data_IF_390599717582
#
_entry.id   IF_390599717582
#
_cell.length_a   1.000
_cell.length_b   1.000
_cell.length_c   1.000
_cell.angle_alpha   90.00
_cell.angle_beta   90.00
_cell.angle_gamma   90.00
#
_symmetry.space_group_name_H-M   'P 1'
#
loop_
_entity.id
_entity.type
_entity.pdbx_description
1 polymer ?
#
# COMPACT_ATOMS: atom_id res chain seq x y z
N UNK A 1 3.90 7.08 -15.95
CA UNK A 1 3.34 5.56 -16.65
C UNK A 1 2.89 4.89 -15.29
N UNK A 2 2.16 4.02 -15.59
CA UNK A 2 1.81 3.39 -13.78
C UNK A 2 3.08 2.34 -14.27
N UNK A 3 2.88 1.74 -13.11
CA UNK A 3 3.65 0.55 -12.33
C UNK A 3 3.44 -0.45 -11.95
N UNK A 4 3.76 -1.57 -12.25
CA UNK A 4 3.19 -2.93 -11.67
C UNK A 4 4.48 -3.50 -11.21
N UNK A 5 4.48 -4.26 -9.94
CA UNK A 5 5.23 -5.29 -8.84
C UNK A 5 4.67 -6.03 -7.68
N UNK A 6 5.53 -6.86 -7.35
CA UNK A 6 4.93 -7.43 -5.76
C UNK A 6 5.73 -6.89 -4.82
N UNK A 7 4.51 -7.02 -4.04
CA UNK A 7 4.62 -7.12 -2.40
C UNK A 7 6.03 -7.98 -1.80
N UNK A 8 6.80 -7.55 -2.25
CA UNK A 8 8.12 -8.51 -1.57
C UNK A 8 8.32 -9.58 -3.35
N UNK A 9 9.20 -10.80 -1.81
CA UNK A 9 9.42 -12.03 -2.85
C UNK A 9 8.66 -12.89 -2.35
N UNK A 10 8.49 -13.17 -4.08
CA UNK A 10 7.49 -14.22 -3.90
C UNK A 10 8.32 -16.03 -4.49
N UNK A 11 7.52 -16.60 -4.62
CA UNK A 11 7.83 -18.53 -4.71
C UNK A 11 8.72 -18.55 -6.18
N UNK A 12 7.92 -17.78 -6.87
CA UNK A 12 8.83 -17.32 -8.65
C UNK A 12 10.21 -16.44 -8.81
N UNK A 13 10.19 -15.72 -7.86
CA UNK A 13 11.35 -15.19 -7.57
C UNK A 13 12.69 -16.35 -7.24
N UNK A 14 12.06 -17.14 -6.01
CA UNK A 14 12.69 -18.06 -5.58
C UNK A 14 13.35 -18.92 -6.60
N UNK A 15 12.25 -19.46 -7.21
CA UNK A 15 12.20 -21.10 -8.53
C UNK A 15 13.03 -20.37 -9.96
N UNK A 16 13.30 -19.00 -10.26
CA UNK A 16 13.47 -18.49 -11.03
C UNK A 16 15.77 -18.19 -10.11
N UNK A 17 15.66 -19.08 -9.24
CA UNK A 17 17.51 -19.48 -8.60
C UNK A 17 17.60 -18.20 -7.84
N UNK A 18 17.20 -16.82 -7.88
CA UNK A 18 17.33 -15.75 -6.81
C UNK A 18 17.10 -16.29 -5.33
N UNK A 19 18.03 -14.93 -4.38
CA UNK A 19 17.98 -15.45 -2.42
C UNK A 19 18.06 -14.18 -2.25
N UNK A 20 18.24 -13.34 -2.54
CA UNK A 20 18.56 -11.99 -1.29
C UNK A 20 17.55 -10.70 -2.45
N UNK A 21 16.94 -10.14 -1.48
CA UNK A 21 16.23 -8.96 -1.72
C UNK A 21 16.72 -8.00 -2.89
N UNK A 22 18.25 -8.32 -2.49
CA UNK A 22 18.88 -7.06 -3.66
C UNK A 22 18.92 -7.30 -4.70
N UNK A 23 18.76 -8.92 -5.05
CA UNK A 23 18.73 -9.51 -6.69
C UNK A 23 17.10 -8.85 -6.99
N UNK A 24 16.05 -8.55 -6.31
CA UNK A 24 14.95 -8.80 -7.24
C UNK A 24 14.77 -7.41 -8.07
N UNK A 25 15.41 -6.19 -7.67
CA UNK A 25 15.53 -5.41 -9.18
C UNK A 25 15.63 -5.80 -10.30
N UNK A 26 16.97 -6.77 -10.27
CA UNK A 26 17.08 -7.06 -11.77
C UNK A 26 16.34 -8.17 -12.52
N UNK A 27 16.33 -9.15 -11.45
CA UNK A 27 14.99 -10.21 -11.85
C UNK A 27 13.68 -9.44 -11.94
N UNK A 28 12.64 -8.40 -11.74
CA UNK A 28 12.12 -7.36 -11.90
C UNK A 28 12.38 -7.28 -13.54
N UNK A 29 13.02 -6.63 -13.65
CA UNK A 29 13.75 -5.88 -14.72
C UNK A 29 13.45 -7.37 -16.17
N UNK A 30 13.99 -7.84 -15.91
CA UNK A 30 14.03 -8.95 -16.62
C UNK A 30 12.60 -10.08 -17.35
N UNK A 31 11.89 -9.74 -16.35
CA UNK A 31 10.37 -10.09 -16.33
C UNK A 31 9.23 -9.06 -16.78
N UNK A 32 9.80 -7.75 -16.70
CA UNK A 32 9.14 -6.54 -17.82
C UNK A 32 8.49 -5.83 -16.56
N UNK A 33 8.40 -6.02 -15.29
CA UNK A 33 7.93 -5.44 -14.01
C UNK A 33 9.09 -4.22 -13.49
N UNK A 34 8.20 -3.27 -12.83
CA UNK A 34 8.55 -2.09 -12.56
C UNK A 34 8.66 -1.23 -11.16
N UNK A 35 7.88 -2.05 -10.47
CA UNK A 35 7.85 -1.47 -9.43
C UNK A 35 8.19 -2.68 -7.73
N UNK A 36 8.84 -2.32 -6.82
CA UNK A 36 9.36 -3.48 -5.70
C UNK A 36 8.42 -2.55 -4.64
N UNK A 37 7.57 -3.50 -3.34
CA UNK A 37 7.71 -3.22 -2.14
C UNK A 37 8.12 -4.19 -1.55
N UNK A 38 9.12 -3.80 -0.11
CA UNK A 38 9.49 -4.13 0.88
C UNK A 38 9.10 -4.01 2.04
N UNK A 39 8.09 -5.34 2.56
CA UNK A 39 7.49 -5.39 3.76
C UNK A 39 8.66 -5.91 4.62
N UNK A 40 8.52 -5.01 5.94
CA UNK A 40 8.78 -5.26 6.95
C UNK A 40 8.07 -6.15 7.85
N UNK A 41 6.85 -6.26 7.79
CA UNK A 41 5.97 -6.96 8.37
C UNK A 41 6.04 -7.20 10.05
N UNK A 42 6.77 -8.08 10.63
CA UNK A 42 7.01 -7.69 12.25
C UNK A 42 7.73 -7.26 12.57
N UNK A 43 9.09 -6.46 11.69
CA UNK A 43 9.78 -5.74 12.19
C UNK A 43 10.96 -5.28 11.49
N UNK A 44 11.77 -4.32 11.39
CA UNK A 44 12.73 -3.13 10.81
C UNK A 44 14.03 -4.09 10.77
N UNK A 45 14.17 -5.28 9.57
CA UNK A 45 15.42 -6.04 10.12
C UNK A 45 16.43 -6.12 8.88
N UNK A 46 16.03 -5.14 7.97
CA UNK A 46 16.83 -4.30 6.84
C UNK A 46 18.36 -3.55 7.56
N UNK A 47 19.54 -4.31 6.84
CA UNK A 47 20.49 -3.54 7.81
C UNK A 47 20.94 -2.21 6.87
N UNK A 48 21.62 -1.31 6.92
CA UNK A 48 21.59 -0.28 6.21
C UNK A 48 22.31 -0.44 5.02
N UNK A 49 23.44 -1.20 4.77
CA UNK A 49 24.47 -1.63 3.65
C UNK A 49 23.43 -2.31 2.56
N UNK A 50 22.40 -3.31 3.28
CA UNK A 50 21.66 -3.84 2.32
C UNK A 50 19.99 -3.36 1.54
N UNK A 51 20.08 -1.99 2.59
CA UNK A 51 19.57 -1.10 1.80
C UNK A 51 19.71 -0.39 0.67
N UNK A 52 20.81 0.34 0.90
CA UNK A 52 21.85 0.66 -0.06
C UNK A 52 21.75 0.24 -0.89
N UNK A 53 22.92 -0.95 -1.04
CA UNK A 53 22.94 -2.17 -2.18
C UNK A 53 21.19 -2.30 -2.66
N UNK A 54 20.23 -2.37 -2.23
CA UNK A 54 18.87 -2.66 -2.79
C UNK A 54 18.60 -1.07 -3.90
N UNK A 55 18.93 0.07 -3.30
CA UNK A 55 18.57 1.07 -3.91
C UNK A 55 19.59 1.48 -5.10
N UNK A 56 20.85 1.33 -4.96
CA UNK A 56 21.46 1.25 -6.44
C UNK A 56 20.84 0.05 -7.33
N UNK A 57 21.13 -1.30 -6.89
CA UNK A 57 20.34 -2.29 -7.73
C UNK A 57 19.09 -1.79 -8.10
N UNK A 58 18.06 -1.08 -7.72
CA UNK A 58 16.59 -0.30 -8.44
C UNK A 58 17.08 0.74 -8.86
N UNK A 59 17.83 1.31 -8.87
CA UNK A 59 18.31 2.88 -9.74
C UNK A 59 19.11 1.94 -10.63
N UNK A 60 19.64 1.35 -11.06
CA UNK A 60 20.56 0.40 -11.74
C UNK A 60 19.44 0.05 -13.07
N UNK A 61 18.45 -0.66 -12.46
CA UNK A 61 17.37 -1.30 -13.24
C UNK A 61 15.96 -0.65 -13.71
N UNK A 62 15.76 0.24 -13.28
CA UNK A 62 14.51 0.93 -12.65
C UNK A 62 13.73 1.03 -12.29
N UNK A 63 13.32 0.30 -10.86
CA UNK A 63 12.67 0.09 -10.68
C UNK A 63 12.29 0.83 -9.17
N UNK A 64 10.94 1.15 -9.29
CA UNK A 64 10.36 1.80 -8.78
C UNK A 64 10.35 1.17 -6.79
N UNK A 65 10.82 1.49 -5.60
CA UNK A 65 10.69 0.57 -5.01
C UNK A 65 9.91 1.44 -3.86
N UNK A 66 9.16 1.15 -2.90
CA UNK A 66 8.34 1.37 -1.77
C UNK A 66 8.68 0.36 -0.47
N UNK A 67 8.33 0.78 0.61
CA UNK A 67 8.12 0.32 1.38
C UNK A 67 6.68 0.29 2.32
N UNK A 68 6.54 -0.94 2.93
CA UNK A 68 5.16 -1.39 3.53
C UNK A 68 5.60 -1.19 5.28
N UNK A 69 5.08 -0.84 5.91
CA UNK A 69 6.03 -0.31 7.69
C UNK A 69 5.32 -1.86 8.31
N UNK A 70 5.86 -2.22 9.33
CA UNK A 70 5.48 -2.76 10.52
C UNK A 70 4.07 -2.75 10.39
N UNK A 71 3.26 -4.22 10.89
CA UNK A 71 1.86 -4.45 11.32
C UNK A 71 1.68 -3.29 12.64
N UNK A 72 2.64 -3.35 13.78
CA UNK A 72 2.33 -3.04 15.13
C UNK A 72 2.18 -1.24 14.94
N UNK A 73 1.95 -0.80 14.02
CA UNK A 73 1.55 0.50 13.72
C UNK A 73 0.22 1.07 14.21
N UNK A 74 -0.27 1.63 14.91
CA UNK A 74 -1.69 2.02 15.25
C UNK A 74 -2.05 3.36 15.69
N UNK A 75 -2.29 4.28 15.56
CA UNK A 75 -2.32 5.93 15.86
C UNK A 75 -3.56 6.17 16.49
N UNK A 76 -4.67 5.16 16.59
CA UNK A 76 -5.71 4.91 17.58
C UNK A 76 -5.64 4.41 18.86
N UNK A 77 -4.08 4.28 19.42
CA UNK A 77 -4.13 3.43 20.90
C UNK A 77 -3.93 4.73 21.96
N UNK A 78 -5.08 4.76 22.74
CA UNK A 78 -5.00 5.81 24.17
C UNK A 78 -3.77 5.85 24.74
N UNK A 79 -2.78 4.84 24.36
CA UNK A 79 -1.90 4.91 25.17
C UNK A 79 -0.50 6.06 24.64
N UNK A 80 -0.21 6.93 25.37
CA UNK A 80 0.74 7.85 24.41
C UNK A 80 2.57 6.95 24.18
N UNK A 81 2.82 5.77 25.07
CA UNK A 81 3.99 4.97 24.94
C UNK A 81 3.50 4.60 23.16
N UNK A 82 2.34 3.83 23.09
CA UNK A 82 2.08 3.03 22.22
C UNK A 82 2.20 3.79 20.65
N UNK A 83 2.00 5.14 20.90
CA UNK A 83 1.58 6.06 19.74
C UNK A 83 3.34 6.91 19.57
N UNK A 84 4.12 6.86 20.52
CA UNK A 84 5.90 7.07 20.05
C UNK A 84 6.31 6.17 19.39
N UNK A 85 6.22 4.70 20.10
CA UNK A 85 6.30 3.50 19.51
C UNK A 85 5.79 3.43 17.79
N UNK A 86 4.55 3.66 17.33
CA UNK A 86 4.23 3.71 16.18
C UNK A 86 4.70 5.10 15.21
N UNK A 87 4.96 6.12 15.56
CA UNK A 87 5.91 7.10 15.45
C UNK A 87 7.36 6.59 15.28
N UNK A 88 7.82 6.02 15.73
CA UNK A 88 9.09 5.55 15.78
C UNK A 88 8.97 4.69 14.73
N UNK A 89 8.00 3.58 14.37
CA UNK A 89 8.09 2.67 13.30
C UNK A 89 7.99 3.34 12.19
N UNK A 90 7.45 4.01 12.13
CA UNK A 90 7.31 5.20 10.74
C UNK A 90 8.85 5.84 10.49
N UNK A 91 9.25 6.41 11.56
CA UNK A 91 10.64 7.28 11.13
C UNK A 91 11.60 6.02 10.87
N UNK A 92 11.88 5.36 11.22
CA UNK A 92 12.65 3.90 10.96
C UNK A 92 12.24 3.48 9.90
N UNK A 93 11.46 3.52 9.34
CA UNK A 93 10.97 2.86 8.33
C UNK A 93 11.20 3.87 7.11
N UNK A 94 11.07 5.21 7.48
CA UNK A 94 11.89 6.10 6.65
C UNK A 94 13.25 6.27 6.33
N UNK A 95 13.51 6.13 7.53
CA UNK A 95 15.25 5.84 7.28
C UNK A 95 15.94 4.96 6.13
N UNK A 96 14.96 3.73 6.48
CA UNK A 96 15.13 2.55 5.80
C UNK A 96 15.05 3.26 4.10
N UNK A 97 14.03 3.48 3.75
CA UNK A 97 13.39 3.83 2.51
C UNK A 97 14.46 5.20 1.87
N UNK A 98 14.85 5.83 2.81
CA UNK A 98 15.96 6.78 2.13
C UNK A 98 17.37 6.67 1.64
N UNK A 99 17.63 5.83 2.39
CA UNK A 99 19.04 4.57 1.84
C UNK A 99 18.57 4.04 0.75
N UNK A 100 17.70 3.55 0.73
CA UNK A 100 17.15 3.25 -1.16
C UNK A 100 16.74 3.60 -1.94
N UNK A 101 16.76 5.11 -1.51
CA UNK A 101 16.07 6.17 -2.13
C UNK A 101 14.45 5.91 -2.94
N UNK A 102 13.71 5.54 -2.13
CA UNK A 102 12.38 5.33 -2.51
C UNK A 102 11.91 6.46 -1.81
N UNK A 103 10.53 6.69 -2.10
CA UNK A 103 9.61 7.99 -1.41
C UNK A 103 7.94 7.48 -1.09
N UNK A 104 7.89 6.45 -0.92
CA UNK A 104 6.36 5.99 -0.29
C UNK A 104 6.58 4.60 0.59
N UNK A 105 6.29 5.08 1.58
CA UNK A 105 6.06 4.36 2.53
C UNK A 105 4.66 4.10 2.80
N UNK A 106 3.76 3.07 2.79
CA UNK A 106 2.83 2.54 3.07
C UNK A 106 2.70 1.43 4.85
N UNK A 107 1.26 2.41 4.92
CA UNK A 107 1.22 2.13 6.60
C UNK A 107 -0.80 1.94 7.02
N UNK A 108 -0.79 1.01 7.57
CA UNK A 108 -1.61 0.50 7.99
C UNK A 108 -1.97 1.72 9.63
N UNK A 109 -3.01 2.62 8.83
CA UNK A 109 -3.32 3.77 10.18
C UNK A 109 -3.15 3.52 11.53
N UNK A 110 -4.70 2.49 11.64
CA UNK A 110 -5.20 2.52 13.13
C UNK A 110 -6.07 1.19 13.06
N UNK A 111 -6.36 0.98 14.38
CA UNK A 111 -7.45 -0.71 14.64
C UNK A 111 -8.34 0.29 15.85
N UNK A 112 -9.38 -0.07 16.16
CA UNK A 112 -10.56 0.54 17.08
C UNK A 112 -10.05 0.18 18.94
N UNK A 113 -9.38 -1.25 18.32
CA UNK A 113 -9.12 -2.21 19.54
C UNK A 113 -10.37 -2.43 20.47
N UNK A 114 -10.32 -1.76 21.32
CA UNK A 114 -11.80 -1.57 22.62
C UNK A 114 -12.27 -0.30 22.73
N UNK A 115 -11.78 1.10 21.75
CA UNK A 115 -12.75 2.00 21.69
C UNK A 115 -13.81 1.64 20.43
N UNK A 116 -15.25 2.86 20.83
CA UNK A 116 -15.73 2.65 19.53
C UNK A 116 -15.07 3.67 18.63
N UNK A 117 -15.69 3.77 17.37
CA UNK A 117 -15.18 3.98 15.78
C UNK A 117 -14.95 5.63 16.44
N UNK A 118 -15.71 6.57 16.12
CA UNK A 118 -15.82 7.35 16.40
C UNK A 118 -14.89 8.16 17.41
N UNK A 119 -13.88 7.38 18.51
CA UNK A 119 -13.40 7.67 19.39
C UNK A 119 -11.85 7.27 18.61
N UNK A 120 -11.88 6.21 18.48
CA UNK A 120 -11.05 5.62 17.80
C UNK A 120 -10.26 6.84 16.01
N UNK A 121 -11.11 7.45 15.56
CA UNK A 121 -10.94 7.98 14.30
C UNK A 121 -10.64 9.19 15.20
N UNK A 122 -10.85 9.70 15.98
CA UNK A 122 -10.44 11.47 16.52
C UNK A 122 -9.09 10.79 16.79
N UNK A 123 -8.69 9.90 17.68
CA UNK A 123 -7.18 9.41 18.05
C UNK A 123 -6.34 9.70 17.25
N UNK A 124 -6.89 8.72 16.01
CA UNK A 124 -5.48 8.79 14.89
C UNK A 124 -5.64 9.96 14.09
N UNK A 125 -6.26 10.74 14.41
CA UNK A 125 -6.39 11.88 13.56
C UNK A 125 -5.40 12.87 14.60
N UNK A 126 -5.45 12.95 15.71
CA UNK A 126 -4.74 13.90 16.69
C UNK A 126 -3.18 13.10 16.24
N UNK A 127 -3.04 11.97 16.23
CA UNK A 127 -1.61 11.32 16.49
C UNK A 127 -0.97 11.18 15.34
N UNK A 128 -1.61 11.52 14.18
CA UNK A 128 -1.37 11.81 12.30
C UNK A 128 -1.04 12.94 12.34
N UNK A 129 -1.54 13.67 13.54
CA UNK A 129 -1.15 15.17 13.30
C UNK A 129 0.72 15.03 13.73
N UNK A 130 0.34 14.67 15.31
CA UNK A 130 1.88 14.72 15.88
C UNK A 130 2.97 13.91 14.73
N UNK A 131 2.17 12.89 14.52
CA UNK A 131 3.43 12.17 13.27
C UNK A 131 4.55 13.17 12.28
N UNK A 132 2.93 13.90 11.61
CA UNK A 132 3.62 14.83 10.28
C UNK A 132 4.67 15.57 11.29
N UNK A 133 4.49 16.65 12.73
CA UNK A 133 4.94 17.38 13.02
C UNK A 133 6.57 16.75 13.12
N UNK A 134 6.53 15.46 13.78
CA UNK A 134 7.75 14.63 14.17
C UNK A 134 8.45 14.41 13.17
N UNK A 135 7.79 14.46 11.36
CA UNK A 135 8.23 14.20 10.23
C UNK A 135 8.81 15.75 9.51
N UNK A 136 8.02 17.01 9.91
CA UNK A 136 8.67 18.42 9.60
C UNK A 136 9.73 18.53 10.27
N UNK A 137 9.91 18.15 11.22
CA UNK A 137 10.93 17.94 12.56
C UNK A 137 12.06 17.62 11.91
N UNK A 138 12.16 16.03 11.16
CA UNK A 138 13.52 15.27 11.21
C UNK A 138 13.73 15.48 9.80
N UNK A 139 12.87 16.55 8.64
CA UNK A 139 12.99 16.79 7.16
C UNK A 139 12.97 15.25 6.47
N UNK A 140 11.76 14.69 6.81
CA UNK A 140 10.32 14.00 6.13
C UNK A 140 9.87 14.40 5.31
N UNK A 141 9.37 15.64 5.70
CA UNK A 141 8.37 16.37 4.81
C UNK A 141 8.28 15.93 2.95
N UNK A 142 8.96 15.50 2.13
CA UNK A 142 9.17 15.21 0.95
C UNK A 142 8.74 13.72 0.83
N UNK A 143 8.68 12.76 2.06
CA UNK A 143 8.38 11.46 1.77
C UNK A 143 6.83 11.17 1.88
N UNK A 144 6.24 10.53 0.88
CA UNK A 144 5.13 10.04 0.64
C UNK A 144 4.54 9.25 1.98
N UNK A 145 3.95 9.52 2.63
CA UNK A 145 3.15 8.42 3.85
C UNK A 145 1.76 8.10 3.21
N UNK A 146 1.64 6.64 2.69
CA UNK A 146 0.42 5.95 2.16
C UNK A 146 0.05 5.53 3.25
N UNK A 147 -1.24 6.17 3.38
CA UNK A 147 -2.18 5.71 4.35
C UNK A 147 -2.67 4.27 3.60
N UNK A 148 -3.05 3.39 3.96
CA UNK A 148 -3.76 2.26 3.41
C UNK A 148 -5.25 1.99 4.38
N UNK A 149 -6.39 1.45 3.01
CA UNK A 149 -7.40 0.73 3.41
C UNK A 149 -7.36 -0.48 3.59
N UNK A 150 -8.18 -0.61 4.24
CA UNK A 150 -8.14 -2.05 5.56
C UNK A 150 -9.75 -3.01 5.46
N UNK A 151 -9.42 -3.81 5.44
CA UNK A 151 -9.91 -4.88 5.26
C UNK A 151 -11.27 -5.62 6.30
N UNK A 152 -11.18 -5.41 7.29
CA UNK A 152 -12.10 -5.81 8.64
C UNK A 152 -12.59 -4.47 9.21
N UNK A 153 -14.20 -4.93 10.06
CA UNK A 153 -14.38 -4.07 10.85
C UNK A 153 -13.90 -3.03 12.11
N UNK A 154 -12.95 -3.62 12.28
CA UNK A 154 -12.62 -3.48 13.72
C UNK A 154 -11.33 -2.39 12.80
N UNK A 155 -10.83 -2.41 12.01
CA UNK A 155 -9.96 -1.44 11.70
C UNK A 155 -10.05 -0.43 11.20
N UNK A 156 -9.34 0.78 11.52
CA UNK A 156 -9.83 2.02 10.64
C UNK A 156 -9.31 2.11 9.29
N UNK A 157 -10.26 2.78 8.20
CA UNK A 157 -9.45 2.74 6.81
C UNK A 157 -10.56 2.28 5.88
N UNK A 158 -11.57 2.73 5.77
CA UNK A 158 -12.62 2.82 4.90
C UNK A 158 -12.18 3.97 4.03
N UNK A 159 -12.03 3.60 3.07
CA UNK A 159 -11.75 4.69 1.63
C UNK A 159 -11.83 6.11 1.86
N UNK A 160 -13.15 6.43 2.74
CA UNK A 160 -13.66 7.39 3.05
C UNK A 160 -12.60 7.98 3.88
N UNK A 161 -12.66 7.10 5.26
CA UNK A 161 -11.45 7.79 6.54
C UNK A 161 -10.55 8.04 6.02
N UNK A 162 -9.38 7.23 4.89
CA UNK A 162 -8.06 7.45 4.62
C UNK A 162 -8.44 8.60 3.76
N UNK A 163 -9.12 8.92 2.77
CA UNK A 163 -9.32 9.92 2.20
C UNK A 163 -9.31 11.20 3.37
N UNK A 164 -9.88 10.86 4.43
CA UNK A 164 -9.83 12.22 5.52
C UNK A 164 -9.09 12.80 6.24
N UNK A 165 -8.10 11.33 6.78
CA UNK A 165 -6.63 11.24 7.22
C UNK A 165 -5.71 12.00 6.24
N UNK A 166 -5.86 11.44 4.89
CA UNK A 166 -5.01 12.16 4.00
C UNK A 166 -5.10 13.81 3.70
N UNK A 167 -6.44 14.30 4.33
CA UNK A 167 -6.18 15.57 4.42
C UNK A 167 -5.60 16.50 5.62
N UNK A 168 -5.02 15.78 6.40
CA UNK A 168 -4.20 16.19 7.33
C UNK A 168 -2.65 16.84 6.87
N UNK A 169 -2.03 16.59 5.75
CA UNK A 169 -0.96 16.42 5.53
C UNK A 169 -0.96 16.62 3.85
N UNK A 170 0.03 17.65 3.44
CA UNK A 170 0.21 17.76 1.46
C UNK A 170 1.05 15.76 1.42
N UNK A 171 1.51 15.33 2.21
CA UNK A 171 2.21 14.38 2.06
C UNK A 171 1.46 13.10 2.81
N UNK A 172 0.30 12.64 2.90
CA UNK A 172 -0.30 11.73 3.24
C UNK A 172 -1.32 11.14 2.40
N UNK A 173 -0.85 10.19 1.79
CA UNK A 173 -1.08 9.89 0.51
C UNK A 173 -1.82 8.48 0.87
N UNK A 174 -3.56 8.48 0.01
CA UNK A 174 -4.16 6.69 -0.23
C UNK A 174 -3.44 6.30 -0.82
N UNK A 175 -3.22 5.07 -0.21
CA UNK A 175 -2.83 3.36 -0.67
C UNK A 175 -4.47 3.03 -0.24
N UNK A 176 -5.15 2.63 -2.22
CA UNK A 176 -6.38 1.89 -1.90
C UNK A 176 -5.93 0.49 -2.35
N UNK A 177 -6.59 -0.27 -1.20
CA UNK A 177 -6.29 -1.83 -1.13
C UNK A 177 -7.43 -2.37 -2.02
N UNK A 178 -7.91 -2.58 -2.44
CA UNK A 178 -9.20 -3.02 -3.69
C UNK A 178 -9.74 -4.06 -3.13
N UNK A 179 -8.64 -5.36 -3.15
CA UNK A 179 -9.20 -6.23 -2.22
C UNK A 179 -9.58 -6.61 -0.64
N UNK A 180 -9.00 -5.50 -0.15
CA UNK A 180 -9.82 -5.00 1.53
C UNK A 180 -11.11 -4.50 1.27
N UNK A 181 -11.62 -3.39 0.40
CA UNK A 181 -12.80 -2.59 0.19
C UNK A 181 -13.39 -3.52 0.25
N UNK A 182 -13.11 -4.80 -0.77
CA UNK A 182 -13.77 -6.03 -1.55
C UNK A 182 -14.40 -6.83 -0.52
N UNK A 183 -13.28 -6.91 0.50
CA UNK A 183 -13.86 -8.15 1.53
C UNK A 183 -14.81 -7.51 2.29
N UNK A 184 -14.35 -6.15 2.98
CA UNK A 184 -14.89 -5.68 3.71
C UNK A 184 -16.45 -4.91 3.46
N UNK A 185 -17.09 -4.83 2.36
CA UNK A 185 -18.01 -4.92 1.70
C UNK A 185 -18.56 -6.00 0.95
N UNK A 186 -18.02 -7.00 1.41
CA UNK A 186 -18.41 -8.28 1.49
C UNK A 186 -18.74 -8.39 -0.01
N UNK A 187 -18.26 -8.70 -0.99
CA UNK A 187 -18.51 -8.71 -2.57
C UNK A 187 -18.75 -7.13 -3.33
N UNK A 188 -18.74 -6.12 -2.83
CA UNK A 188 -18.96 -4.94 -3.36
C UNK A 188 -18.73 -4.43 -4.60
N UNK A 189 -17.35 -4.58 -4.99
CA UNK A 189 -16.69 -4.62 -6.19
C UNK A 189 -17.12 -5.51 -7.15
N UNK A 190 -18.24 -4.76 -8.00
CA UNK A 190 -18.86 -5.92 -9.41
C UNK A 190 -18.85 -5.09 -10.54
N UNK A 191 -18.81 -4.11 -10.11
CA UNK A 191 -18.70 -3.14 -11.89
C UNK A 191 -17.60 -2.26 -12.07
N UNK A 192 -17.77 -1.59 -13.16
CA UNK A 192 -16.53 0.04 -13.39
C UNK A 192 -17.53 0.71 -12.34
N UNK A 193 -18.51 1.04 -12.05
CA UNK A 193 -19.04 2.20 -11.26
C UNK A 193 -18.37 2.30 -9.98
N UNK A 194 -19.16 0.90 -9.59
CA UNK A 194 -17.95 0.40 -8.47
C UNK A 194 -16.53 1.31 -7.64
N UNK A 195 -15.82 1.06 -8.44
CA UNK A 195 -14.36 1.56 -8.54
C UNK A 195 -14.57 3.19 -9.21
N UNK A 196 -15.59 3.32 -10.02
CA UNK A 196 -15.44 4.85 -10.66
C UNK A 196 -16.19 5.80 -9.21
N UNK A 197 -17.02 5.15 -8.49
CA UNK A 197 -17.09 5.66 -6.96
C UNK A 197 -15.61 6.19 -6.41
N UNK A 198 -15.27 5.34 -6.09
CA UNK A 198 -14.10 5.42 -5.31
C UNK A 198 -12.72 6.67 -5.61
N UNK A 199 -12.55 6.29 -7.13
CA UNK A 199 -11.34 7.26 -7.51
C UNK A 199 -12.50 8.25 -7.60
N UNK A 200 -13.52 8.67 -8.28
CA UNK A 200 -14.22 10.20 -8.33
C UNK A 200 -13.84 10.80 -6.84
N UNK A 201 -14.46 9.85 -5.67
CA UNK A 201 -14.24 10.27 -4.28
C UNK A 201 -13.14 11.28 -4.01
N UNK A 202 -11.75 10.24 -4.45
CA UNK A 202 -10.29 10.58 -4.21
C UNK A 202 -10.19 11.88 -5.11
N UNK A 203 -10.66 12.23 -6.24
CA UNK A 203 -10.51 13.53 -7.09
C UNK A 203 -11.03 14.69 -6.36
N UNK A 204 -12.52 14.66 -6.09
CA UNK A 204 -13.05 15.29 -5.40
C UNK A 204 -12.70 16.21 -3.85
N UNK A 205 -12.47 14.90 -3.42
CA UNK A 205 -11.97 15.18 -1.68
C UNK A 205 -10.78 15.92 -1.65
N UNK A 206 -9.53 15.50 -2.08
CA UNK A 206 -8.24 15.56 -2.40
C UNK A 206 -7.47 16.67 -3.69
N UNK A 207 -8.54 16.70 -4.68
CA UNK A 207 -7.94 17.45 -5.64
C UNK A 207 -7.01 16.27 -6.88
N UNK A 208 -6.54 16.83 -8.01
CA UNK A 208 -5.91 16.44 -8.99
C UNK A 208 -4.40 16.25 -8.26
N UNK A 209 -4.14 16.94 -8.23
CA UNK A 209 -2.82 16.56 -8.27
C UNK A 209 -2.36 15.74 -6.91
N UNK A 210 -3.42 15.39 -5.86
CA UNK A 210 -2.95 14.27 -4.85
C UNK A 210 -3.52 13.21 -5.42
N UNK A 211 -4.78 13.20 -5.76
CA UNK A 211 -5.47 11.88 -6.69
C UNK A 211 -4.27 10.91 -7.51
N UNK A 212 -4.19 12.14 -8.39
CA UNK A 212 -2.66 11.11 -9.15
C UNK A 212 -1.39 10.53 -8.75
N UNK A 213 -1.24 11.13 -7.50
CA UNK A 213 -0.29 10.21 -6.66
C UNK A 213 -0.83 8.82 -5.67
N UNK A 214 -1.92 8.20 -6.33
CA UNK A 214 -2.29 7.54 -5.23
C UNK A 214 -1.81 6.11 -5.22
N UNK A 215 -0.92 5.21 -4.25
CA UNK A 215 -1.05 3.91 -4.53
C UNK A 215 -2.01 2.88 -4.12
N UNK A 216 -1.87 1.67 -4.82
CA UNK A 216 -2.99 1.08 -5.31
C UNK A 216 -2.06 -0.24 -4.39
N UNK A 217 -2.75 -1.14 -4.22
CA UNK A 217 -3.06 -2.64 -3.49
C UNK A 217 -4.01 -3.42 -4.29
N UNK A 218 -3.70 -4.68 -5.07
CA UNK A 218 -4.33 -5.07 -5.24
C UNK A 218 -4.18 -6.91 -5.14
N UNK A 219 -5.19 -7.63 -5.02
CA UNK A 219 -5.19 -8.97 -4.70
C UNK A 219 -6.77 -9.61 -4.43
N UNK A 220 -7.18 -10.68 -5.31
CA UNK A 220 -8.38 -11.17 -4.77
C UNK A 220 -8.26 -11.62 -3.15
N UNK A 221 -9.43 -11.53 -2.55
CA UNK A 221 -9.32 -11.89 -0.72
C UNK A 221 -10.43 -12.55 -0.68
N UNK A 222 -10.27 -14.04 0.15
CA UNK A 222 -11.33 -14.57 0.60
C UNK A 222 -11.75 -13.98 1.84
N UNK A 223 -12.78 -13.62 2.10
CA UNK A 223 -13.68 -12.62 3.32
C UNK A 223 -15.27 -14.10 4.14
N UNK A 224 -15.22 -13.40 5.13
CA UNK A 224 -16.20 -13.95 5.60
C UNK A 224 -16.85 -12.68 6.56
N UNK A 225 -17.87 -12.76 7.50
CA UNK A 225 -18.52 -12.05 8.01
C UNK A 225 -17.97 -10.79 9.37
N UNK A 226 -16.85 -11.29 9.45
CA UNK A 226 -15.49 -10.25 10.09
C UNK A 226 -14.71 -9.54 9.12
N UNK A 227 -14.75 -9.69 7.48
CA UNK A 227 -13.80 -9.01 6.63
C UNK A 227 -13.03 -9.94 6.42
N UNK A 228 -11.72 -9.21 5.45
CA UNK A 228 -10.86 -9.87 5.27
C UNK A 228 -10.22 -11.19 6.39
N UNK A 229 -9.99 -13.02 5.26
CA UNK A 229 -9.55 -13.88 5.96
C UNK A 229 -8.35 -14.13 5.30
N UNK A 230 -7.95 -14.08 4.01
CA UNK A 230 -6.71 -14.16 3.49
C UNK A 230 -6.39 -13.68 2.00
N UNK A 231 -5.08 -13.50 1.62
CA UNK A 231 -4.57 -12.96 0.15
C UNK A 231 -5.15 -14.12 -0.60
N UNK A 232 -5.55 -14.68 -1.82
CA UNK A 232 -5.78 -15.03 -2.39
C UNK A 232 -5.19 -15.08 -4.54
N UNK A 233 -5.09 -15.56 -4.87
CA UNK A 233 -4.26 -15.35 -6.35
C UNK A 233 -5.29 -15.23 -7.10
N UNK A 234 -5.00 -14.10 -8.74
CA UNK A 234 -6.00 -13.93 -9.79
C UNK A 234 -6.99 -15.08 -10.36
N UNK A 235 -6.48 -16.33 -10.20
CA UNK A 235 -6.94 -17.87 -10.86
C UNK A 235 -8.03 -17.82 -9.43
N UNK A 236 -8.10 -17.33 -9.00
CA UNK A 236 -9.18 -17.80 -7.64
C UNK A 236 -10.48 -17.29 -8.99
N UNK A 237 -11.48 -18.57 -8.40
CA UNK A 237 -13.03 -18.11 -9.04
C UNK A 237 -13.97 -17.65 -8.14
N UNK A 238 -13.82 -17.65 -6.80
CA UNK A 238 -14.87 -17.47 -6.06
C UNK A 238 -15.05 -16.35 -5.70
N UNK A 239 -13.51 -15.89 -5.38
CA UNK A 239 -13.61 -14.65 -4.45
C UNK A 239 -13.38 -13.62 -5.48
N UNK A 240 -13.29 -11.95 -5.23
CA UNK A 240 -12.88 -10.68 -6.45
C UNK A 240 -11.88 -10.07 -5.30
N UNK A 241 -11.73 -9.13 -5.88
CA UNK A 241 -12.34 -8.17 -6.72
C UNK A 241 -11.61 -8.16 -8.39
N UNK A 242 -11.95 -7.93 -9.01
CA UNK A 242 -11.60 -7.98 -10.45
C UNK A 242 -10.94 -6.82 -10.92
N UNK A 243 -9.33 -7.21 -12.07
CA UNK A 243 -8.56 -5.72 -11.68
C UNK A 243 -9.46 -5.45 -12.95
N UNK A 244 -10.07 -6.16 -14.48
CA UNK A 244 -10.39 -5.39 -15.47
C UNK A 244 -10.71 -3.64 -15.49
N UNK A 245 -12.49 -4.00 -14.58
CA UNK A 245 -13.19 -2.86 -14.61
C UNK A 245 -12.28 -1.34 -13.67
N UNK A 246 -11.59 -1.69 -12.66
CA UNK A 246 -10.64 -0.81 -12.23
C UNK A 246 -9.53 -0.28 -13.34
N UNK A 247 -8.99 -0.68 -14.16
CA UNK A 247 -8.02 -0.86 -15.48
C UNK A 247 -8.31 0.59 -16.17
N UNK A 248 -9.71 0.14 -16.62
CA UNK A 248 -10.56 0.90 -17.71
C UNK A 248 -10.84 2.21 -16.79
N UNK A 249 -10.96 2.20 -15.67
CA UNK A 249 -11.11 3.94 -14.81
C UNK A 249 -10.03 4.54 -14.71
N UNK A 250 -9.18 3.97 -14.05
CA UNK A 250 -7.51 4.22 -13.92
C UNK A 250 -7.62 5.21 -15.38
N UNK A 251 -7.65 4.55 -16.33
CA UNK A 251 -7.15 4.89 -18.09
C UNK A 251 -8.27 6.15 -18.03
N UNK A 252 -9.70 6.31 -17.85
CA UNK A 252 -10.32 7.49 -18.00
C UNK A 252 -9.99 8.62 -17.12
N UNK A 253 -9.44 8.27 -15.79
CA UNK A 253 -9.27 9.62 -14.98
C UNK A 253 -7.57 9.92 -14.95
N UNK A 254 -6.93 8.98 -16.25
CA UNK A 254 -5.91 9.57 -16.47
C UNK A 254 -4.53 9.27 -15.15
N UNK A 255 -5.07 8.39 -14.48
CA UNK A 255 -4.07 7.89 -13.21
C UNK A 255 -3.40 6.88 -13.81
N UNK A 256 -1.65 7.22 -12.75
CA UNK A 256 -0.96 6.27 -13.42
C UNK A 256 0.15 6.10 -11.99
N UNK A 257 -0.95 5.13 -11.36
CA UNK A 257 -0.38 4.60 -9.79
C UNK A 257 1.29 4.09 -9.80
N UNK A 258 1.31 3.39 -8.89
CA UNK A 258 2.56 2.33 -8.54
C UNK A 258 1.09 1.32 -8.13
N UNK A 259 1.29 -0.19 -8.86
CA UNK A 259 0.41 -0.75 -8.59
C UNK A 259 1.10 -2.42 -7.85
N UNK A 260 0.74 -2.59 -6.73
CA UNK A 260 1.24 -3.55 -6.17
C UNK A 260 0.53 -4.57 -5.73
N UNK A 261 0.76 -5.60 -6.26
CA UNK A 261 0.06 -6.95 -6.35
C UNK A 261 0.72 -7.74 -5.04
N UNK A 262 -0.47 -8.28 -3.78
CA UNK A 262 -0.38 -9.16 -2.73
C UNK A 262 -0.90 -10.38 -2.51
N UNK A 263 -0.97 -10.88 -4.26
CA UNK A 263 -1.81 -12.52 -4.15
C UNK A 263 -0.70 -13.37 -3.26
N UNK A 264 -1.29 -14.14 -2.76
CA UNK A 264 -0.83 -15.71 -1.96
C UNK A 264 0.81 -15.96 -2.79
N UNK A 265 1.50 -15.70 -2.41
CA UNK A 265 3.08 -16.78 -3.13
C UNK A 265 3.30 -16.65 -4.56
N UNK A 266 2.27 -16.03 -5.04
CA UNK A 266 2.82 -15.54 -6.91
C UNK A 266 2.96 -13.83 -6.82
N UNK A 267 2.85 -13.48 -6.74
CA UNK A 267 2.69 -11.95 -6.63
C UNK A 267 3.52 -11.10 -7.56
N UNK A 268 4.41 -11.71 -8.28
CA UNK A 268 5.32 -11.50 -9.69
C UNK A 268 4.64 -11.77 -10.70
N UNK A 269 4.06 -13.15 -10.83
CA UNK A 269 3.51 -13.82 -11.35
C UNK A 269 1.67 -13.15 -12.03
N UNK A 270 0.80 -12.51 -10.80
CA UNK A 270 0.21 -11.60 -11.03
C UNK A 270 0.29 -10.80 -11.29
N UNK A 271 1.42 -10.03 -10.92
CA UNK A 271 1.83 -8.13 -11.08
C UNK A 271 1.64 -8.30 -12.82
N UNK A 272 2.27 -9.36 -13.38
CA UNK A 272 2.58 -9.40 -14.59
C UNK A 272 1.15 -9.51 -15.43
N UNK A 273 -0.03 -10.52 -14.85
CA UNK A 273 -1.18 -10.73 -15.07
C UNK A 273 -1.92 -8.87 -15.00
N UNK A 274 -2.10 -8.27 -14.39
CA UNK A 274 -2.36 -7.51 -14.03
C UNK A 274 -2.01 -6.29 -14.83
N UNK A 275 -0.95 -6.10 -14.90
CA UNK A 275 -0.15 -4.93 -16.13
C UNK A 275 -0.81 -5.54 -17.56
N UNK A 276 -1.06 -7.21 -18.10
CA UNK A 276 -1.12 -7.60 -19.26
C UNK A 276 -2.66 -7.35 -19.19
N UNK A 277 -3.54 -7.10 -18.26
CA UNK A 277 -5.01 -6.82 -18.15
C UNK A 277 -5.05 -4.81 -18.68
N UNK A 278 -3.88 -4.51 -17.99
CA UNK A 278 -3.89 -3.04 -18.15
C UNK A 278 -4.07 -2.34 -19.43
N UNK A 279 -2.51 -3.40 -20.59
CA UNK A 279 -2.29 -2.93 -21.31
C UNK A 279 -3.66 -3.38 -22.44
N UNK A 280 -4.07 -4.21 -22.61
CA UNK A 280 -5.23 -4.54 -23.03
C UNK A 280 -6.38 -4.08 -22.97
N UNK A 281 -7.23 -2.98 -22.18
CA UNK A 281 -8.79 -2.56 -21.96
C UNK A 281 -8.69 -1.42 -22.73
#
# INVERSE_FOLDING_TARGET
MIKFGPAGNCKTFYAAGYKKSVEAPKWLKEIGLTAYEYSFGRGITLGDETAIELGEQAKKYGIEVSIHAPYYINFANPDPDKIENSIMYVVNSLEKLKLIGGKRLVVHPASCGKLDRDEALKLAHNNLLLLKERLDILGFSDYLICLETMGKPAQIGTYKEIVDMCKLSPNFIPTIDFGHINALTQGGLKTEDDYREIISYIFNELGEEKAKKIHIHFSKIEYGAKGEIRHLTLEDEIYGPEFAPLAKVLKEFNVSPVVICESNEVMAKDALNLKEIYDNV
#
